data_IF_253127251796
#
_entry.id   IF_253127251796
#
_cell.length_a   1.000
_cell.length_b   1.000
_cell.length_c   1.000
_cell.angle_alpha   90.00
_cell.angle_beta   90.00
_cell.angle_gamma   90.00
#
_symmetry.space_group_name_H-M   'P 1'
#
loop_
_entity.id
_entity.type
_entity.pdbx_description
1 polymer ?
#
# COMPACT_ATOMS: atom_id res chain seq x y z
N UNK A 1 -8.36 -9.53 23.22
CA UNK A 1 -8.74 -8.09 23.86
C UNK A 1 -7.73 -7.26 22.35
N UNK A 2 -8.96 -5.91 22.39
CA UNK A 2 -8.94 -5.37 21.22
C UNK A 2 -7.31 -4.30 21.50
N UNK A 3 -6.70 -4.08 21.02
CA UNK A 3 -5.82 -2.87 20.71
C UNK A 3 -6.15 -2.75 19.75
N UNK A 4 -7.23 -1.47 19.57
CA UNK A 4 -7.20 0.03 18.70
C UNK A 4 -5.57 0.41 19.01
N UNK A 5 -5.10 0.59 18.04
CA UNK A 5 -4.08 1.33 17.19
C UNK A 5 -4.74 2.95 17.79
N UNK A 6 -4.59 3.54 18.86
CA UNK A 6 -4.71 4.72 19.54
C UNK A 6 -3.84 5.67 18.99
N UNK A 7 -3.75 6.45 17.67
CA UNK A 7 -3.26 7.42 17.72
C UNK A 7 -3.40 8.08 18.80
N UNK A 8 -2.62 8.03 19.64
CA UNK A 8 -2.15 9.33 20.74
C UNK A 8 -1.89 10.41 20.40
N UNK A 9 -2.90 11.39 20.12
CA UNK A 9 -3.28 12.73 20.03
C UNK A 9 -2.64 13.28 21.49
N UNK A 10 -1.40 13.33 21.21
CA UNK A 10 -0.72 13.84 22.75
C UNK A 10 -1.89 15.17 22.80
N UNK A 11 -2.12 15.76 24.39
CA UNK A 11 -2.96 16.32 24.77
C UNK A 11 -2.34 18.06 24.10
N UNK A 12 -1.14 18.37 23.99
CA UNK A 12 -0.46 18.97 23.03
C UNK A 12 -0.72 18.96 21.18
N UNK A 13 -0.96 17.99 20.80
CA UNK A 13 -1.33 17.78 19.46
C UNK A 13 -2.89 18.52 19.37
N UNK A 14 -3.73 17.79 20.38
CA UNK A 14 -5.02 18.02 20.26
C UNK A 14 -5.28 19.75 20.72
N UNK A 15 -4.61 20.63 21.20
CA UNK A 15 -4.72 21.99 21.52
C UNK A 15 -4.31 22.08 20.58
N UNK A 16 -2.99 22.09 19.81
CA UNK A 16 -2.98 22.84 18.33
C UNK A 16 -3.17 22.12 17.29
N UNK A 17 -4.30 21.51 16.91
CA UNK A 17 -5.72 21.30 16.56
C UNK A 17 -6.60 22.13 16.17
N UNK A 18 -6.92 22.69 17.49
CA UNK A 18 -8.28 23.33 18.26
C UNK A 18 -7.68 24.93 17.72
N UNK A 19 -6.76 24.84 17.87
CA UNK A 19 -5.67 26.54 17.52
C UNK A 19 -5.58 26.81 15.62
N UNK A 20 -5.29 25.73 14.82
CA UNK A 20 -4.99 25.78 13.59
C UNK A 20 -6.97 25.86 13.15
N UNK A 21 -7.59 25.29 13.52
CA UNK A 21 -9.02 25.43 13.40
C UNK A 21 -9.85 26.42 13.49
N UNK A 22 -9.40 26.94 14.62
CA UNK A 22 -10.13 28.13 14.89
C UNK A 22 -9.37 29.61 14.12
N UNK A 23 -8.17 29.38 13.81
CA UNK A 23 -7.25 30.39 13.07
C UNK A 23 -7.72 30.46 11.62
N UNK A 24 -7.88 29.13 11.31
CA UNK A 24 -8.46 28.84 9.74
C UNK A 24 -9.86 29.24 9.41
N UNK A 25 -10.79 29.00 10.51
CA UNK A 25 -12.10 29.62 10.23
C UNK A 25 -12.37 30.97 10.30
N UNK A 26 -11.72 31.60 11.30
CA UNK A 26 -11.65 33.15 11.57
C UNK A 26 -11.41 34.20 10.15
N UNK A 27 -9.98 32.77 9.61
CA UNK A 27 -9.49 34.00 8.10
C UNK A 27 -10.04 33.59 7.29
N UNK A 28 -10.57 32.76 6.88
CA UNK A 28 -11.85 32.38 5.49
C UNK A 28 -13.44 32.95 6.06
N UNK A 29 -13.27 33.34 6.78
CA UNK A 29 -14.93 34.91 7.45
C UNK A 29 -14.42 35.98 6.72
N UNK A 30 -13.09 36.51 6.84
CA UNK A 30 -12.94 37.31 6.52
C UNK A 30 -12.36 37.79 4.93
N UNK A 31 -13.27 37.31 3.79
CA UNK A 31 -13.49 37.81 2.68
C UNK A 31 -13.50 39.19 2.11
N UNK A 32 -12.40 39.72 1.79
CA UNK A 32 -11.86 40.75 1.17
C UNK A 32 -10.85 41.96 1.26
N UNK A 33 -9.40 40.95 2.36
CA UNK A 33 -8.49 41.45 2.35
C UNK A 33 -7.78 40.87 1.13
N UNK A 34 -6.51 41.94 0.65
CA UNK A 34 -5.79 41.77 -0.11
C UNK A 34 -4.89 40.36 -0.18
N UNK A 35 -4.33 40.38 1.20
CA UNK A 35 -3.81 39.01 1.71
C UNK A 35 -4.55 37.82 2.22
N UNK A 36 -5.59 37.87 2.10
CA UNK A 36 -6.40 36.79 2.54
C UNK A 36 -5.69 35.34 2.41
N UNK A 37 -5.13 35.11 1.44
CA UNK A 37 -5.29 33.75 -0.11
C UNK A 37 -3.76 33.31 0.79
N UNK A 38 -2.76 34.23 0.80
CA UNK A 38 -1.48 34.30 1.39
C UNK A 38 -1.65 33.57 2.75
N UNK A 39 -2.20 34.34 3.58
CA UNK A 39 -2.41 33.98 4.81
C UNK A 39 -2.81 32.39 5.41
N UNK A 40 -4.21 31.77 4.23
CA UNK A 40 -5.03 31.05 4.73
C UNK A 40 -4.13 29.67 3.87
N UNK A 41 -2.82 29.91 2.82
CA UNK A 41 -2.22 29.19 2.00
C UNK A 41 -0.80 29.29 3.02
N UNK A 42 -0.44 29.74 4.15
CA UNK A 42 0.72 29.47 4.85
C UNK A 42 0.24 28.87 5.98
N UNK A 43 -0.73 29.17 6.49
CA UNK A 43 -1.90 28.09 7.51
C UNK A 43 -1.73 26.76 6.95
N UNK A 44 -2.55 26.76 6.31
CA UNK A 44 -2.48 25.41 5.55
C UNK A 44 -1.43 24.40 5.27
N UNK A 45 0.00 25.38 4.31
CA UNK A 45 1.33 24.78 4.96
C UNK A 45 1.68 24.57 6.16
N UNK A 46 1.58 24.94 7.30
CA UNK A 46 1.91 24.58 8.50
C UNK A 46 1.21 23.75 8.84
N UNK A 47 0.00 23.82 8.72
CA UNK A 47 -0.78 22.05 9.34
C UNK A 47 -0.05 20.99 8.63
N UNK A 48 0.11 21.40 7.19
CA UNK A 48 0.47 20.20 6.71
C UNK A 48 1.82 19.47 7.24
N UNK A 49 2.98 20.34 7.22
CA UNK A 49 4.28 20.26 8.08
C UNK A 49 3.62 19.79 9.44
N UNK A 50 3.52 19.76 10.44
CA UNK A 50 3.02 18.97 11.45
C UNK A 50 1.90 17.83 11.11
N UNK A 51 1.36 17.95 10.37
CA UNK A 51 0.91 16.67 9.97
C UNK A 51 1.82 15.27 9.28
N UNK A 52 3.01 16.25 8.75
CA UNK A 52 4.14 15.22 8.29
C UNK A 52 5.18 15.10 9.24
N UNK A 53 5.17 15.95 10.28
CA UNK A 53 6.13 15.90 11.42
C UNK A 53 5.55 14.22 12.07
N UNK A 54 4.20 14.56 12.81
CA UNK A 54 3.64 13.65 13.35
C UNK A 54 3.38 12.28 12.61
N UNK A 55 3.66 12.51 11.11
CA UNK A 55 3.67 11.21 10.30
C UNK A 55 4.98 10.39 10.80
N UNK A 56 6.29 11.46 10.76
CA UNK A 56 7.46 11.45 10.67
C UNK A 56 8.02 10.48 11.72
N UNK A 57 7.25 10.72 12.80
CA UNK A 57 6.96 10.25 14.86
C UNK A 57 6.62 8.73 14.06
N UNK A 58 5.48 8.17 13.18
CA UNK A 58 5.00 7.16 13.01
C UNK A 58 5.87 6.17 12.17
N UNK A 59 6.51 6.64 11.60
CA UNK A 59 7.77 5.98 10.63
C UNK A 59 9.25 6.13 11.56
N UNK A 60 9.06 4.82 11.97
CA UNK A 60 10.39 4.87 13.28
C UNK A 60 11.45 4.77 12.50
N UNK A 61 12.20 6.43 12.65
CA UNK A 61 13.71 6.27 12.50
C UNK A 61 14.43 5.76 13.80
N UNK A 62 14.68 4.31 14.09
CA UNK A 62 15.04 3.67 14.68
C UNK A 62 14.88 3.97 16.19
N UNK A 63 13.16 3.63 17.07
CA UNK A 63 13.28 3.28 18.01
C UNK A 63 13.46 2.00 18.18
N UNK A 64 15.06 1.63 19.38
CA UNK A 64 15.48 0.19 19.99
C UNK A 64 14.38 -0.90 20.56
N UNK A 65 13.02 -0.57 20.27
CA UNK A 65 11.92 -1.38 20.97
C UNK A 65 11.76 -2.59 19.67
N UNK A 66 11.79 -3.84 20.16
CA UNK A 66 11.46 -4.87 19.37
C UNK A 66 10.15 -4.76 18.82
N UNK A 67 9.04 -4.19 19.04
CA UNK A 67 8.27 -3.84 18.29
C UNK A 67 8.15 -3.01 16.86
N UNK A 68 9.13 -1.91 17.53
CA UNK A 68 9.53 -1.01 16.13
C UNK A 68 10.31 -1.68 15.27
N UNK A 69 11.42 -2.73 15.51
CA UNK A 69 11.96 -3.65 14.52
C UNK A 69 11.47 -4.44 13.68
N UNK A 70 10.18 -4.87 14.28
CA UNK A 70 8.67 -5.65 13.36
C UNK A 70 7.91 -4.90 12.31
N UNK A 71 7.93 -3.57 13.22
CA UNK A 71 6.98 -2.73 12.34
C UNK A 71 8.04 -2.25 10.71
N UNK A 72 9.25 -1.83 10.86
CA UNK A 72 10.17 -1.80 10.12
C UNK A 72 10.16 -2.79 9.26
N UNK A 73 10.48 -4.15 9.33
CA UNK A 73 10.96 -5.15 8.83
C UNK A 73 9.67 -5.25 8.07
N UNK A 74 8.55 -5.35 8.58
CA UNK A 74 7.24 -5.47 7.92
C UNK A 74 7.20 -4.94 6.66
N UNK A 75 7.51 -3.35 6.68
CA UNK A 75 7.20 -2.08 5.79
C UNK A 75 8.20 -2.64 4.70
N UNK A 76 9.57 -2.33 5.15
CA UNK A 76 10.59 -3.36 4.25
C UNK A 76 10.10 -4.32 2.79
N UNK A 77 9.61 -5.10 3.97
CA UNK A 77 8.79 -6.36 2.90
C UNK A 77 7.98 -6.01 2.03
N UNK A 78 6.80 -5.58 2.30
CA UNK A 78 5.40 -4.82 1.53
C UNK A 78 6.51 -3.65 0.81
N UNK A 79 7.63 -2.86 0.78
CA UNK A 79 8.23 -2.14 -0.14
C UNK A 79 9.28 -2.83 -1.29
N UNK A 80 9.78 -4.33 -0.54
CA UNK A 80 10.28 -5.08 -1.74
C UNK A 80 9.12 -6.01 -2.70
N UNK A 81 8.21 -6.07 -2.05
CA UNK A 81 7.01 -6.48 -2.66
C UNK A 81 6.42 -5.69 -3.87
N UNK A 82 6.34 -4.17 -3.31
CA UNK A 82 5.97 -3.25 -4.50
C UNK A 82 6.95 -3.09 -5.40
N UNK A 83 8.10 -3.01 -5.25
CA UNK A 83 9.31 -2.53 -5.92
C UNK A 83 9.34 -3.73 -7.12
N UNK A 84 9.39 -5.04 -6.76
CA UNK A 84 9.68 -5.68 -7.20
C UNK A 84 8.61 -6.18 -8.68
N UNK A 85 9.18 -6.21 -10.15
CA UNK A 85 8.67 -6.79 -11.24
C UNK A 85 8.12 -8.33 -10.80
N UNK A 86 9.10 -9.23 -10.70
CA UNK A 86 8.74 -10.54 -10.08
C UNK A 86 8.20 -11.27 -8.81
N UNK A 87 7.10 -10.72 -7.94
CA UNK A 87 6.58 -11.07 -6.94
C UNK A 87 6.56 -12.26 -6.78
N UNK A 88 6.27 -13.51 -7.37
CA UNK A 88 6.09 -15.00 -7.41
C UNK A 88 7.14 -15.63 -7.58
N UNK A 89 7.68 -15.79 -5.96
CA UNK A 89 9.18 -15.69 -5.11
C UNK A 89 8.61 -16.90 -3.82
N UNK A 90 9.42 -17.59 -3.46
CA UNK A 90 9.78 -18.31 -2.41
C UNK A 90 9.41 -16.91 -1.14
N UNK A 91 8.66 -17.13 -0.25
CA UNK A 91 9.08 -16.53 1.26
C UNK A 91 10.51 -16.15 1.02
N UNK A 92 11.77 -17.41 1.49
CA UNK A 92 12.98 -17.32 1.64
C UNK A 92 13.87 -16.50 0.79
N UNK A 93 13.15 -15.73 -0.29
CA UNK A 93 13.93 -15.10 -1.12
C UNK A 93 13.65 -13.89 -0.62
N UNK A 94 12.40 -13.32 0.14
CA UNK A 94 11.97 -12.18 0.61
C UNK A 94 13.04 -12.16 2.02
N UNK A 95 12.61 -13.38 2.55
CA UNK A 95 13.55 -13.57 4.31
C UNK A 95 15.30 -13.68 3.79
N UNK A 96 15.70 -13.82 2.93
CA UNK A 96 17.07 -13.65 2.30
C UNK A 96 17.87 -12.24 2.25
N UNK A 97 16.66 -11.42 1.49
CA UNK A 97 17.25 -10.13 1.28
C UNK A 97 17.03 -9.22 2.29
N UNK A 98 15.89 -9.41 3.10
CA UNK A 98 15.67 -8.90 4.69
C UNK A 98 16.42 -9.04 5.45
N UNK A 99 17.63 -10.04 5.43
CA UNK A 99 18.83 -10.61 6.35
C UNK A 99 18.02 -11.45 7.87
N UNK A 100 16.47 -12.46 7.68
CA UNK A 100 15.90 -12.72 8.42
C UNK A 100 15.75 -14.19 8.37
N UNK A 101 15.26 -14.96 9.29
CA UNK A 101 14.22 -16.36 8.73
C UNK A 101 13.14 -16.15 8.17
N UNK A 102 12.65 -17.05 7.59
CA UNK A 102 11.40 -17.08 6.45
C UNK A 102 10.48 -17.13 7.45
N UNK A 103 10.25 -18.14 8.36
CA UNK A 103 9.76 -18.43 9.86
C UNK A 103 9.55 -16.78 10.46
N UNK A 104 10.95 -16.77 10.89
CA UNK A 104 10.29 -14.79 11.70
C UNK A 104 9.90 -14.01 10.59
N UNK A 105 9.96 -13.64 9.17
CA UNK A 105 9.42 -12.63 8.33
C UNK A 105 7.84 -13.26 8.19
N UNK A 106 7.18 -14.62 8.13
CA UNK A 106 5.92 -14.99 8.15
C UNK A 106 5.38 -14.57 9.77
N UNK A 107 5.86 -15.18 10.38
CA UNK A 107 5.33 -14.42 12.23
C UNK A 107 5.27 -13.20 12.18
N UNK A 108 5.85 -12.16 12.04
CA UNK A 108 5.70 -10.88 11.82
C UNK A 108 4.95 -10.22 11.21
N UNK A 109 4.83 -11.11 9.80
CA UNK A 109 3.42 -10.71 9.02
C UNK A 109 2.08 -10.83 9.39
N UNK A 110 2.12 -11.71 9.87
CA UNK A 110 0.95 -12.27 10.31
C UNK A 110 0.70 -11.84 11.85
N UNK A 111 1.00 -11.18 12.91
CA UNK A 111 1.35 -11.05 14.07
C UNK A 111 0.98 -8.97 13.79
N UNK A 112 1.46 -8.67 12.70
CA UNK A 112 1.36 -6.95 12.24
C UNK A 112 -0.31 -6.95 11.54
N UNK A 113 -0.44 -7.95 10.63
CA UNK A 113 -1.54 -7.87 9.83
C UNK A 113 -2.38 -8.43 9.28
N UNK A 114 -2.69 -9.93 10.33
CA UNK A 114 -3.49 -10.98 10.81
C UNK A 114 -3.06 -11.95 9.02
N UNK A 115 -1.79 -11.94 7.88
CA UNK A 115 -2.00 -12.87 7.18
C UNK A 115 -0.30 -13.50 6.94
N UNK A 116 -0.06 -13.95 6.53
CA UNK A 116 1.48 -14.77 6.33
C UNK A 116 2.14 -13.96 5.42
N UNK A 117 3.33 -13.99 5.65
CA UNK A 117 4.01 -13.65 4.31
C UNK A 117 3.70 -13.88 2.83
N UNK A 118 3.83 -15.10 2.64
CA UNK A 118 3.10 -16.26 1.60
C UNK A 118 1.81 -15.81 0.88
N UNK A 119 0.85 -15.15 1.80
CA UNK A 119 -0.53 -14.72 1.60
C UNK A 119 -0.27 -13.36 1.12
N UNK A 120 0.68 -12.34 1.71
CA UNK A 120 0.75 -11.15 0.99
C UNK A 120 1.40 -11.24 -0.60
N UNK A 121 2.60 -12.19 -0.59
CA UNK A 121 3.07 -12.59 -1.68
C UNK A 121 2.05 -12.93 -2.88
N UNK A 122 1.01 -13.48 -3.04
CA UNK A 122 0.15 -14.14 -3.14
C UNK A 122 -0.72 -13.09 -4.06
N UNK A 123 -1.28 -12.36 -2.78
CA UNK A 123 -2.31 -11.32 -2.97
C UNK A 123 -1.62 -9.84 -4.29
N UNK A 124 -0.21 -9.45 -3.75
CA UNK A 124 0.23 -8.83 -4.62
C UNK A 124 0.59 -9.17 -5.71
N UNK A 125 0.90 -11.10 -5.93
CA UNK A 125 1.25 -11.30 -7.59
C UNK A 125 -0.34 -11.36 -8.08
N UNK A 126 -1.26 -11.39 -7.66
CA UNK A 126 -3.02 -11.52 -8.15
C UNK A 126 -3.15 -10.34 -8.46
N UNK A 127 -2.55 -9.24 -7.91
CA UNK A 127 -2.99 -7.89 -8.30
C UNK A 127 -2.37 -7.64 -9.69
N UNK A 128 -0.55 -8.25 -9.76
CA UNK A 128 0.13 -7.25 -10.95
C UNK A 128 -0.38 -8.74 -12.08
N UNK A 129 -1.49 -10.03 -11.95
CA UNK A 129 -1.91 -10.87 -12.83
C UNK A 129 -3.57 -10.06 -13.48
N UNK A 130 -4.10 -9.34 -12.19
CA UNK A 130 -5.13 -8.69 -13.25
C UNK A 130 -4.55 -7.15 -13.68
N UNK A 131 -3.76 -6.82 -13.32
CA UNK A 131 -3.64 -5.48 -14.38
C UNK A 131 -2.87 -5.80 -15.58
N UNK A 132 -2.10 -6.74 -15.78
CA UNK A 132 -1.48 -7.25 -16.50
C UNK A 132 -2.53 -7.61 -18.05
N UNK A 133 -3.46 -8.44 -17.34
CA UNK A 133 -4.73 -9.21 -18.01
C UNK A 133 -5.61 -8.09 -18.45
N UNK A 134 -5.45 -6.83 -17.42
CA UNK A 134 -6.95 -6.22 -18.25
C UNK A 134 -5.90 -5.06 -18.98
N UNK A 135 -5.31 -4.32 -18.28
CA UNK A 135 -4.62 -3.38 -19.52
C UNK A 135 -2.85 -3.52 -20.05
N UNK A 136 -2.74 -5.46 -20.89
CA UNK A 136 -1.98 -5.30 -21.99
C UNK A 136 -2.65 -6.37 -22.73
N UNK A 137 -1.97 -5.69 -23.61
CA UNK A 137 -2.66 -6.41 -25.27
C UNK A 137 -1.53 -7.84 -25.64
N UNK A 138 -0.60 -7.94 -24.46
CA UNK A 138 0.82 -8.70 -24.32
C UNK A 138 -0.29 -10.62 -24.53
N UNK A 139 -0.14 -11.17 -25.08
CA UNK A 139 -0.22 -12.72 -25.05
C UNK A 139 -0.37 -13.00 -23.86
N UNK A 140 -1.00 -14.02 -23.29
CA UNK A 140 -1.02 -14.95 -21.88
C UNK A 140 0.35 -15.65 -21.65
N UNK A 141 1.34 -16.29 -22.63
CA UNK A 141 2.42 -16.62 -22.92
C UNK A 141 3.20 -15.64 -22.49
N UNK A 142 3.45 -14.42 -23.05
CA UNK A 142 3.93 -13.16 -22.53
C UNK A 142 4.16 -13.06 -21.22
N UNK A 143 3.13 -12.84 -20.88
CA UNK A 143 2.39 -12.15 -19.25
C UNK A 143 2.91 -13.18 -18.30
N UNK A 144 2.86 -14.71 -18.67
CA UNK A 144 3.19 -15.81 -17.95
C UNK A 144 4.66 -15.62 -17.59
N UNK A 145 5.40 -15.11 -18.75
CA UNK A 145 6.97 -15.13 -19.03
C UNK A 145 7.44 -13.85 -18.09
N UNK A 146 6.59 -12.46 -18.26
CA UNK A 146 6.96 -11.68 -17.39
C UNK A 146 6.73 -11.91 -15.92
N UNK A 147 5.87 -12.64 -15.41
CA UNK A 147 5.55 -12.40 -14.10
C UNK A 147 6.22 -13.61 -13.19
N UNK A 148 7.31 -14.27 -14.53
CA UNK A 148 8.19 -15.01 -13.63
C UNK A 148 7.68 -16.59 -13.56
N UNK A 149 5.95 -16.53 -13.85
CA UNK A 149 6.33 -18.15 -14.04
C UNK A 149 6.62 -19.20 -14.91
N UNK A 150 6.81 -20.24 -14.34
CA UNK A 150 7.90 -21.06 -14.83
C UNK A 150 7.25 -22.12 -16.06
N UNK A 151 5.48 -21.66 -15.77
CA UNK A 151 4.97 -22.80 -16.95
C UNK A 151 3.46 -21.75 -16.73
N UNK A 152 3.24 -21.78 -18.21
CA UNK A 152 1.87 -21.68 -18.82
C UNK A 152 0.43 -22.42 -18.00
N UNK A 153 0.66 -23.57 -17.75
CA UNK A 153 -0.05 -24.53 -16.85
C UNK A 153 0.00 -24.25 -15.57
N UNK A 154 0.83 -24.06 -15.14
CA UNK A 154 1.08 -23.47 -13.77
C UNK A 154 0.39 -22.18 -13.60
N UNK A 155 0.70 -20.59 -14.64
CA UNK A 155 -0.31 -19.57 -14.49
C UNK A 155 -1.47 -19.90 -15.04
N UNK A 156 -2.17 -20.58 -15.09
CA UNK A 156 -3.64 -21.02 -15.83
C UNK A 156 -4.16 -21.78 -14.58
N UNK A 157 -4.07 -22.48 -13.38
CA UNK A 157 -3.95 -23.29 -12.35
C UNK A 157 -4.00 -21.59 -11.17
N UNK A 158 -3.01 -21.06 -11.33
CA UNK A 158 -2.80 -20.19 -10.36
C UNK A 158 -3.94 -18.96 -10.38
N UNK A 159 -4.09 -18.34 -11.73
CA UNK A 159 -5.56 -17.84 -12.16
C UNK A 159 -6.50 -18.44 -11.89
N UNK A 160 -6.80 -19.76 -11.95
CA UNK A 160 -8.25 -20.25 -11.79
C UNK A 160 -8.53 -20.09 -10.63
N UNK A 161 -7.31 -20.10 -9.22
CA UNK A 161 -7.58 -20.45 -7.73
C UNK A 161 -7.78 -18.97 -7.45
N UNK A 162 -6.97 -18.01 -8.29
CA UNK A 162 -6.75 -16.31 -7.49
C UNK A 162 -7.71 -15.52 -8.38
N UNK A 163 -8.19 -15.89 -9.83
CA UNK A 163 -9.32 -15.17 -10.20
C UNK A 163 -10.80 -16.17 -10.58
N UNK A 164 -11.10 -17.09 -10.16
CA UNK A 164 -12.44 -17.81 -10.34
C UNK A 164 -12.08 -18.22 -12.16
N UNK A 165 -11.32 -17.89 -12.73
CA UNK A 165 -11.14 -18.48 -14.34
C UNK A 165 -10.54 -18.61 -15.22
N UNK A 166 -10.09 -18.87 -16.19
CA UNK A 166 -9.16 -19.14 -16.71
C UNK A 166 -8.36 -17.54 -17.08
N UNK A 167 -7.17 -16.97 -17.77
CA UNK A 167 -6.66 -16.13 -17.71
C UNK A 167 -7.30 -15.19 -18.86
N UNK A 168 -7.24 -16.42 -20.16
CA UNK A 168 -8.16 -15.88 -21.44
C UNK A 168 -9.36 -15.19 -20.98
N UNK A 169 -10.48 -16.11 -20.28
CA UNK A 169 -11.99 -16.13 -19.83
C UNK A 169 -11.98 -14.47 -19.06
N UNK A 170 -10.80 -14.30 -18.21
CA UNK A 170 -10.84 -13.47 -17.11
C UNK A 170 -10.63 -11.96 -18.09
N UNK A 171 -9.87 -11.82 -18.72
CA UNK A 171 -9.15 -10.79 -20.09
C UNK A 171 -10.41 -10.80 -20.69
N UNK A 172 -11.78 -11.51 -21.42
CA UNK A 172 -12.15 -11.32 -22.32
C UNK A 172 -13.48 -10.73 -21.23
N UNK A 173 -14.13 -11.48 -20.33
CA UNK A 173 -14.61 -10.25 -19.13
C UNK A 173 -14.71 -9.00 -18.80
N UNK A 174 -13.35 -8.92 -18.70
CA UNK A 174 -12.22 -7.25 -18.43
C UNK A 174 -12.82 -6.25 -19.70
N UNK A 175 -12.33 -6.78 -21.29
CA UNK A 175 -12.35 -5.76 -22.31
C UNK A 175 -14.23 -5.96 -22.53
N UNK A 176 -14.82 -7.04 -22.14
CA UNK A 176 -16.07 -6.72 -22.11
C UNK A 176 -17.21 -5.76 -21.15
N UNK A 177 -16.62 -5.51 -19.93
CA UNK A 177 -16.92 -4.50 -19.14
C UNK A 177 -16.51 -3.06 -19.67
N UNK A 178 -14.82 -3.17 -20.25
CA UNK A 178 -14.59 -1.67 -20.47
C UNK A 178 -15.55 -1.30 -21.74
N UNK A 179 -16.38 -1.93 -22.76
CA UNK A 179 -16.57 -1.38 -23.70
C UNK A 179 -18.30 -0.57 -23.24
N UNK A 180 -18.16 -0.24 -22.25
CA UNK A 180 -19.65 0.55 -21.64
C UNK A 180 -19.54 1.44 -21.22
N UNK A 181 -18.54 2.55 -21.78
CA UNK A 181 -18.14 4.34 -21.55
C UNK A 181 -18.22 4.47 -23.53
N UNK A 182 -19.70 5.07 -23.50
CA UNK A 182 -19.78 5.83 -24.55
C UNK A 182 -18.82 6.51 -24.69
N UNK A 183 -18.20 6.65 -26.01
CA UNK A 183 -16.96 7.76 -26.70
C UNK A 183 -17.87 8.77 -26.37
N UNK A 184 -17.41 10.30 -25.66
CA UNK A 184 -18.12 11.49 -25.72
C UNK A 184 -17.08 12.35 -26.25
#
# INVERSE_FOLDING_TARGET
MNKSNHIRTDEESRRQSEGYTGLLAFKLAQTGRRYNREVVRSILRSILFDYLELMTVVVPTGETSVEGQRKVLFQQFLELLSMRHVKHQPVDTYAQELCVSPGYLTKVSKDLSGKTAMKWIREYTEQDVRYCLTNSDRSVKEICKDLGFPELSFFSKFCRRALGCSPTAYRKKAKASRGQIPNV
#
